data_IF_751821833579
#
_entry.id   IF_751821833579
#
_cell.length_a   1.000
_cell.length_b   1.000
_cell.length_c   1.000
_cell.angle_alpha   90.00
_cell.angle_beta   90.00
_cell.angle_gamma   90.00
#
_symmetry.space_group_name_H-M   'P 1'
#
loop_
_entity.id
_entity.type
_entity.pdbx_description
1 polymer ?
#
# COMPACT_ATOMS: atom_id res chain seq x y z
N UNK A 1 41.23 -12.21 19.75
CA UNK A 1 40.63 -10.84 18.62
C UNK A 1 39.24 -10.21 19.05
N UNK A 2 39.65 -9.35 20.25
CA UNK A 2 38.73 -8.54 20.52
C UNK A 2 38.76 -7.18 19.39
N UNK A 3 37.21 -7.26 18.94
CA UNK A 3 36.57 -5.96 18.00
C UNK A 3 36.30 -4.87 18.98
N UNK A 4 37.30 -3.72 19.03
CA UNK A 4 37.38 -3.01 19.47
C UNK A 4 35.72 -2.09 19.71
N UNK A 5 36.29 -1.19 20.75
CA UNK A 5 34.38 -0.20 20.71
C UNK A 5 33.98 0.38 19.90
N UNK A 6 34.96 1.17 18.69
CA UNK A 6 35.36 2.00 18.28
C UNK A 6 35.00 1.29 16.51
N UNK A 7 35.46 -0.22 16.82
CA UNK A 7 35.26 -1.21 15.19
C UNK A 7 33.18 -1.28 15.06
N UNK A 8 32.81 -1.45 16.59
CA UNK A 8 31.75 -1.99 16.70
C UNK A 8 30.66 -0.84 16.29
N UNK A 9 30.90 0.71 17.01
CA UNK A 9 30.15 1.51 16.81
C UNK A 9 30.19 1.84 15.48
N UNK A 10 31.10 1.96 14.49
CA UNK A 10 31.16 2.23 13.01
C UNK A 10 30.68 1.42 12.15
N UNK A 11 30.70 -0.13 12.47
CA UNK A 11 29.73 -1.00 11.94
C UNK A 11 28.66 -0.79 12.02
N UNK A 12 27.77 -0.73 13.25
CA UNK A 12 26.61 -0.27 13.49
C UNK A 12 25.79 0.95 12.85
N UNK A 13 26.65 1.75 12.95
CA UNK A 13 26.32 3.57 11.95
C UNK A 13 25.91 3.28 10.63
N UNK A 14 27.67 2.04 10.44
CA UNK A 14 27.11 1.87 8.55
C UNK A 14 26.24 1.15 8.38
N UNK A 15 25.75 -0.04 9.21
CA UNK A 15 24.70 -0.49 8.80
C UNK A 15 23.30 -0.30 8.55
N UNK A 16 23.04 0.36 9.80
CA UNK A 16 21.84 1.22 10.20
C UNK A 16 21.16 2.78 8.95
N UNK A 17 23.09 3.03 8.75
CA UNK A 17 22.51 3.90 7.19
C UNK A 17 22.29 3.62 6.07
N UNK A 18 23.19 2.48 5.92
CA UNK A 18 22.48 1.57 4.58
C UNK A 18 21.23 1.52 4.41
N UNK A 19 20.87 0.95 5.38
CA UNK A 19 19.48 0.45 5.73
C UNK A 19 18.15 1.11 5.53
N UNK A 20 18.63 2.41 6.06
CA UNK A 20 17.61 3.76 6.09
C UNK A 20 17.86 4.39 4.93
N UNK A 21 18.89 4.28 3.79
CA UNK A 21 19.00 4.50 2.77
C UNK A 21 18.50 3.80 1.69
N UNK A 22 18.63 2.45 1.53
CA UNK A 22 18.09 1.79 0.72
C UNK A 22 16.53 1.98 0.94
N UNK A 23 15.77 1.68 1.83
CA UNK A 23 14.19 1.88 2.03
C UNK A 23 13.92 3.55 1.63
N UNK A 24 14.62 4.45 1.84
CA UNK A 24 14.22 5.61 1.64
C UNK A 24 14.56 5.89 0.00
N UNK A 25 15.67 5.10 -0.51
CA UNK A 25 15.69 5.32 -2.30
C UNK A 25 14.24 4.27 -2.55
N UNK A 26 14.56 3.05 -2.61
CA UNK A 26 13.09 2.47 -2.57
C UNK A 26 11.48 3.22 -2.38
N UNK A 27 11.40 4.14 -1.57
CA UNK A 27 10.23 4.88 -1.15
C UNK A 27 10.26 5.87 -1.83
N UNK A 28 11.21 6.65 -2.20
CA UNK A 28 11.36 7.52 -3.22
C UNK A 28 10.56 7.19 -4.64
N UNK A 29 11.27 6.18 -4.99
CA UNK A 29 11.02 6.01 -6.31
C UNK A 29 9.99 5.40 -6.62
N UNK A 30 9.15 4.50 -5.82
CA UNK A 30 7.94 4.02 -5.32
C UNK A 30 6.90 4.89 -5.94
N UNK A 31 7.22 6.40 -4.73
CA UNK A 31 6.13 7.68 -4.81
C UNK A 31 6.57 8.59 -5.94
N UNK A 32 7.78 8.42 -6.07
CA UNK A 32 7.84 8.90 -8.09
C UNK A 32 7.52 8.50 -8.85
N UNK A 33 7.52 7.20 -8.78
CA UNK A 33 6.86 6.33 -10.28
C UNK A 33 5.37 6.77 -10.58
N UNK A 34 5.58 7.12 -12.06
CA UNK A 34 4.01 7.40 -12.55
C UNK A 34 2.67 6.07 -12.15
N UNK A 35 1.65 6.29 -12.30
CA UNK A 35 0.38 5.25 -12.19
C UNK A 35 0.62 4.15 -12.88
N UNK A 36 1.04 4.04 -13.97
CA UNK A 36 1.32 3.37 -14.82
C UNK A 36 3.00 2.45 -15.02
N UNK A 37 3.61 2.62 -14.42
CA UNK A 37 4.86 2.14 -14.11
C UNK A 37 4.52 0.76 -13.15
N UNK A 38 5.41 -0.32 -14.22
CA UNK A 38 5.06 -2.09 -13.68
C UNK A 38 5.38 -2.17 -12.26
N UNK A 39 4.35 -3.14 -11.49
CA UNK A 39 5.05 -3.47 -10.57
C UNK A 39 6.36 -4.18 -10.39
N UNK A 40 6.72 -4.50 -9.31
CA UNK A 40 8.46 -5.05 -9.33
C UNK A 40 8.43 -6.46 -8.65
N UNK A 41 7.12 -6.43 -7.61
CA UNK A 41 7.14 -7.91 -6.88
C UNK A 41 5.98 -8.68 -7.46
N UNK A 42 4.83 -8.29 -8.17
CA UNK A 42 3.78 -8.92 -8.29
C UNK A 42 4.07 -9.08 -9.96
N UNK A 43 3.42 -10.19 -10.01
CA UNK A 43 3.78 -10.74 -11.46
C UNK A 43 2.27 -10.18 -12.61
N UNK A 44 2.20 -9.64 -13.80
CA UNK A 44 1.04 -9.30 -14.52
C UNK A 44 -0.48 -9.67 -13.93
N UNK A 45 -0.26 -10.67 -13.71
CA UNK A 45 -1.51 -11.65 -13.86
C UNK A 45 -1.90 -11.71 -12.42
N UNK A 46 -1.16 -11.73 -10.88
CA UNK A 46 -1.25 -11.15 -10.06
C UNK A 46 -1.63 -9.64 -9.29
N UNK A 47 -1.17 -8.63 -10.32
CA UNK A 47 -1.48 -7.53 -10.35
C UNK A 47 -3.09 -7.44 -10.81
N UNK A 48 -3.69 -7.94 -11.74
CA UNK A 48 -4.77 -8.11 -12.23
C UNK A 48 -5.97 -8.76 -11.42
N UNK A 49 -5.81 -9.93 -10.97
CA UNK A 49 -6.29 -10.39 -10.16
C UNK A 49 -6.44 -9.66 -8.84
N UNK A 50 -5.49 -8.95 -8.10
CA UNK A 50 -5.27 -8.71 -6.86
C UNK A 50 -6.06 -7.30 -7.21
N UNK A 51 -6.69 -6.16 -8.31
CA UNK A 51 -6.21 -5.44 -8.61
C UNK A 51 -8.31 -5.35 -9.00
N UNK A 52 -8.81 -6.36 -9.45
CA UNK A 52 -10.44 -6.91 -9.97
C UNK A 52 -10.49 -7.18 -8.08
N UNK A 53 -10.14 -8.15 -7.21
CA UNK A 53 -10.45 -8.06 -6.01
C UNK A 53 -10.66 -6.88 -5.08
N UNK A 54 -9.24 -6.02 -5.06
CA UNK A 54 -9.31 -4.76 -4.30
C UNK A 54 -10.88 -3.66 -4.54
N UNK A 55 -11.03 -4.15 -5.99
CA UNK A 55 -12.06 -2.88 -6.45
C UNK A 55 -13.31 -3.24 -5.88
N UNK A 56 -13.61 -4.65 -5.69
CA UNK A 56 -14.67 -5.59 -5.37
C UNK A 56 -14.50 -4.81 -3.97
N UNK A 57 -13.86 -5.21 -3.11
CA UNK A 57 -13.93 -4.56 -1.45
C UNK A 57 -14.12 -3.50 -0.96
N UNK A 58 -13.56 -2.11 -1.91
CA UNK A 58 -13.81 -0.66 -1.91
C UNK A 58 -14.28 -0.32 -3.42
N UNK A 59 -14.99 -0.77 -3.89
CA UNK A 59 -15.15 -0.11 -4.77
C UNK A 59 -15.36 1.99 -5.12
N UNK A 60 -15.09 2.11 -6.30
CA UNK A 60 -15.25 3.41 -6.86
C UNK A 60 -16.40 3.89 -6.13
N UNK A 61 -16.38 5.03 -5.37
CA UNK A 61 -17.90 5.52 -5.62
C UNK A 61 -18.56 6.71 -6.46
N UNK A 62 -19.90 6.56 -7.56
CA UNK A 62 -19.95 8.07 -8.57
C UNK A 62 -20.39 9.07 -7.56
N UNK A 63 -19.98 10.10 -8.31
CA UNK A 63 -20.53 11.37 -7.77
C UNK A 63 -22.23 11.20 -7.09
N UNK A 64 -22.69 11.45 -6.58
CA UNK A 64 -24.05 11.69 -5.58
C UNK A 64 -24.17 12.38 -4.79
N UNK A 65 -25.43 12.94 -4.32
CA UNK A 65 -25.47 14.17 -3.73
C UNK A 65 -25.27 13.68 -2.36
N UNK A 66 -25.43 12.51 -1.70
CA UNK A 66 -24.96 12.15 -0.36
C UNK A 66 -23.69 12.54 0.06
N UNK A 67 -22.67 12.57 -0.88
CA UNK A 67 -20.99 12.81 -0.74
C UNK A 67 -20.87 13.98 -1.47
N UNK A 68 -22.13 14.88 -1.33
CA UNK A 68 -21.71 16.74 -1.84
C UNK A 68 -21.29 16.29 -3.45
N UNK A 69 -21.97 15.62 -3.71
CA UNK A 69 -21.57 15.74 -5.71
C UNK A 69 -19.95 15.09 -6.24
N UNK A 70 -19.10 14.68 -5.23
CA UNK A 70 -18.04 13.86 -5.45
C UNK A 70 -17.69 12.29 -5.58
N UNK A 71 -17.27 12.11 -5.98
CA UNK A 71 -17.23 10.87 -6.58
C UNK A 71 -15.89 10.50 -5.55
N UNK A 72 -15.19 8.94 -4.70
CA UNK A 72 -14.61 8.82 -4.34
C UNK A 72 -13.69 7.46 -5.01
N UNK A 73 -12.18 7.27 -4.79
CA UNK A 73 -11.37 5.97 -6.08
C UNK A 73 -11.54 5.35 -4.86
N UNK A 74 -12.43 4.05 -6.09
CA UNK A 74 -11.88 2.90 -5.15
C UNK A 74 -9.80 2.20 -5.07
N UNK A 75 -10.09 0.83 -4.75
CA UNK A 75 -8.50 0.47 -4.34
C UNK A 75 -8.04 0.55 -5.50
N UNK A 76 -7.95 0.46 -6.66
CA UNK A 76 -6.79 0.54 -7.40
C UNK A 76 -6.13 1.73 -7.58
N UNK A 77 -7.03 3.04 -7.70
CA UNK A 77 -7.25 4.40 -8.60
C UNK A 77 -6.50 4.57 -7.17
N UNK A 78 -7.04 4.18 -5.58
CA UNK A 78 -6.08 4.86 -4.61
C UNK A 78 -4.57 4.05 -3.99
N UNK A 79 -4.13 3.24 -5.47
CA UNK A 79 -2.49 2.39 -5.27
C UNK A 79 -2.70 1.18 -4.54
N UNK A 80 -4.04 0.99 -4.30
CA UNK A 80 -3.77 -0.15 -2.70
C UNK A 80 -2.79 -1.41 -3.59
N UNK A 81 -2.96 -1.69 -5.11
CA UNK A 81 -2.34 -2.36 -5.55
C UNK A 81 -0.69 -2.22 -5.36
N UNK A 82 -0.45 -1.17 -5.94
CA UNK A 82 1.27 -0.79 -5.61
C UNK A 82 1.68 -0.81 -4.49
N UNK A 83 1.01 -0.54 -3.13
CA UNK A 83 1.53 -0.20 -1.96
C UNK A 83 1.37 -1.49 -1.56
N UNK A 84 0.77 -2.75 -1.82
CA UNK A 84 0.96 -4.52 -1.95
C UNK A 84 2.02 -4.64 -2.66
N UNK A 85 2.08 -4.41 -3.67
CA UNK A 85 3.35 -4.71 -4.46
C UNK A 85 4.85 -4.20 -3.90
N UNK A 86 4.78 -3.13 -3.15
CA UNK A 86 5.97 -2.58 -2.73
C UNK A 86 6.30 -3.28 -1.04
N UNK A 87 5.20 -3.88 -0.53
CA UNK A 87 5.04 -4.02 0.98
C UNK A 87 5.42 -5.90 0.90
N UNK A 88 5.05 -6.22 0.25
CA UNK A 88 5.25 -8.06 -0.23
C UNK A 88 6.76 -8.10 -0.64
N UNK A 89 7.43 -6.80 -1.20
CA UNK A 89 8.87 -6.99 -1.84
C UNK A 89 9.89 -7.73 -0.58
N UNK A 90 10.89 -8.30 -1.07
CA UNK A 90 11.80 -9.01 -0.05
C UNK A 90 12.59 -7.82 0.90
N UNK A 91 12.41 -8.16 2.37
CA UNK A 91 12.74 -7.14 3.05
C UNK A 91 11.68 -6.29 3.63
N UNK A 92 10.29 -5.87 2.64
CA UNK A 92 9.18 -5.31 3.38
C UNK A 92 8.48 -5.71 4.05
N UNK A 93 7.75 -4.71 5.03
CA UNK A 93 6.37 -5.31 6.01
C UNK A 93 5.81 -6.44 5.62
N UNK A 94 5.34 -6.86 4.52
CA UNK A 94 4.81 -7.49 4.46
C UNK A 94 5.16 -8.83 3.38
N UNK A 95 6.79 -9.70 3.71
CA UNK A 95 7.38 -10.47 2.40
C UNK A 95 7.28 -11.42 3.20
N UNK A 96 6.88 -11.64 4.42
CA UNK A 96 6.27 -12.91 4.65
C UNK A 96 5.38 -13.51 4.18
N UNK A 97 4.27 -12.80 3.48
CA UNK A 97 2.84 -12.90 2.86
C UNK A 97 2.83 -13.09 1.42
N UNK A 98 4.53 -12.72 1.01
CA UNK A 98 4.93 -13.15 -0.09
C UNK A 98 4.08 -14.32 -1.11
N UNK A 99 4.11 -15.52 -0.70
CA UNK A 99 4.31 -16.75 -1.19
C UNK A 99 2.92 -17.56 -0.82
N UNK A 100 2.06 -16.67 -0.07
CA UNK A 100 0.84 -16.54 0.11
C UNK A 100 -0.20 -15.88 -0.85
N UNK A 101 0.11 -15.03 -0.84
CA UNK A 101 -0.07 -14.32 -2.18
C UNK A 101 0.08 -14.76 -3.10
N UNK A 102 0.83 -15.16 -3.58
CA UNK A 102 1.40 -15.50 -5.04
C UNK A 102 0.75 -16.96 -5.43
N UNK A 103 0.04 -17.94 -4.36
CA UNK A 103 -0.64 -19.43 -4.15
C UNK A 103 -1.97 -18.71 -4.48
N UNK A 104 -2.33 -17.89 -3.48
CA UNK A 104 -3.83 -17.66 -3.24
C UNK A 104 -4.66 -16.94 -4.31
N UNK A 105 -3.61 -16.08 -5.19
CA UNK A 105 -3.87 -15.27 -6.34
C UNK A 105 -4.37 -16.17 -7.50
N UNK A 106 -3.22 -16.98 -7.63
CA UNK A 106 -3.70 -18.12 -8.27
C UNK A 106 -4.50 -18.85 -8.72
N UNK A 107 -4.93 -19.00 -7.28
CA UNK A 107 -6.86 -19.90 -7.08
C UNK A 107 -8.15 -18.66 -7.93
N UNK A 108 -7.87 -17.78 -7.09
CA UNK A 108 -8.79 -15.99 -7.14
C UNK A 108 -9.07 -15.81 -8.45
N UNK A 109 -8.19 -15.91 -9.58
CA UNK A 109 -7.96 -15.67 -10.68
C UNK A 109 -9.35 -15.89 -11.32
N UNK A 110 -10.13 -14.57 -11.91
CA UNK A 110 -11.64 -15.22 -12.42
C UNK A 110 -12.53 -14.82 -11.52
N UNK A 111 -12.32 -15.12 -10.08
CA UNK A 111 -13.28 -15.07 -8.81
C UNK A 111 -13.74 -13.82 -8.84
N UNK A 112 -15.29 -14.09 -8.15
CA UNK A 112 -15.26 -12.67 -7.55
C UNK A 112 -15.01 -12.92 -6.04
N UNK A 113 -15.10 -11.65 -5.32
CA UNK A 113 -14.21 -11.38 -3.85
C UNK A 113 -15.12 -12.46 -2.50
N UNK A 114 -16.84 -12.68 -2.73
CA UNK A 114 -17.44 -13.30 -2.15
C UNK A 114 -17.52 -14.68 -1.76
N UNK A 115 -17.00 -15.09 -3.65
CA UNK A 115 -16.23 -16.65 -3.43
C UNK A 115 -14.92 -17.25 -3.05
N UNK A 116 -13.92 -16.19 -3.02
CA UNK A 116 -13.06 -16.19 -2.05
C UNK A 116 -13.07 -16.41 -0.83
N UNK A 117 -14.29 -15.32 -0.28
CA UNK A 117 -14.26 -15.37 1.31
C UNK A 117 -15.25 -16.81 1.43
N UNK A 118 -16.42 -17.35 0.98
CA UNK A 118 -16.36 -18.53 1.23
C UNK A 118 -15.44 -19.85 0.99
N UNK A 119 -14.65 -19.85 0.04
CA UNK A 119 -13.67 -21.07 -0.16
C UNK A 119 -12.42 -21.23 0.66
N UNK A 120 -12.02 -19.78 1.36
CA UNK A 120 -10.97 -19.54 1.42
C UNK A 120 -10.72 -18.13 2.18
N UNK A 121 -11.98 -18.17 3.45
CA UNK A 121 -11.60 -17.30 4.85
C UNK A 121 -10.95 -16.29 4.97
N UNK A 122 -9.48 -17.64 5.14
CA UNK A 122 -8.42 -16.87 5.45
C UNK A 122 -7.37 -15.84 5.03
N UNK A 123 -7.26 -16.63 3.80
CA UNK A 123 -7.10 -15.74 3.01
C UNK A 123 -7.35 -14.49 2.92
N UNK A 124 -9.07 -14.53 2.50
CA UNK A 124 -9.60 -13.38 2.54
C UNK A 124 -9.48 -12.16 3.42
N UNK A 125 -9.79 -13.29 4.70
CA UNK A 125 -9.66 -11.58 5.83
C UNK A 125 -7.45 -11.28 5.74
N UNK A 126 -6.72 -11.65 5.50
CA UNK A 126 -5.82 -11.49 5.00
C UNK A 126 -5.75 -10.52 4.31
N UNK A 127 -6.21 -10.50 2.97
CA UNK A 127 -6.59 -10.08 1.69
C UNK A 127 -7.59 -8.54 2.23
N UNK A 128 -8.30 -8.75 2.66
CA UNK A 128 -9.38 -7.47 3.72
C UNK A 128 -8.53 -6.47 4.18
N UNK A 129 -7.68 -7.13 5.03
CA UNK A 129 -6.87 -6.37 6.04
C UNK A 129 -6.02 -5.86 5.29
N UNK A 130 -4.91 -6.41 4.67
CA UNK A 130 -4.09 -5.43 3.89
C UNK A 130 -4.58 -4.54 2.80
N UNK A 131 -5.48 -4.49 2.05
CA UNK A 131 -6.35 -3.44 1.05
C UNK A 131 -7.05 -2.26 2.35
N UNK A 132 -7.34 -2.29 3.62
CA UNK A 132 -7.55 -1.48 4.36
C UNK A 132 -6.38 -0.80 4.66
N UNK A 133 -5.76 -1.28 5.20
CA UNK A 133 -4.36 -0.81 5.33
C UNK A 133 -3.76 0.06 4.30
N UNK A 134 -3.54 -0.27 3.00
CA UNK A 134 -3.15 0.67 1.85
C UNK A 134 -4.40 1.71 1.25
N UNK A 135 -5.33 1.49 1.75
CA UNK A 135 -6.57 2.48 1.17
C UNK A 135 -6.50 3.68 2.51
N UNK A 136 -6.61 3.25 3.65
CA UNK A 136 -6.64 4.04 4.78
C UNK A 136 -5.51 4.54 5.67
N UNK A 137 -4.39 4.31 5.07
CA UNK A 137 -3.04 4.36 5.51
C UNK A 137 -2.58 5.48 5.28
N UNK A 138 -1.54 6.08 5.82
CA UNK A 138 -1.02 6.83 5.51
C UNK A 138 -0.04 6.75 4.09
N UNK A 139 -0.33 8.01 3.27
CA UNK A 139 0.46 8.06 1.80
C UNK A 139 1.75 7.82 1.59
N UNK A 140 2.39 8.33 2.46
CA UNK A 140 3.90 8.26 2.29
C UNK A 140 4.24 6.52 2.25
N UNK A 141 3.32 5.12 2.73
CA UNK A 141 3.58 4.05 2.50
C UNK A 141 2.87 3.45 1.43
N UNK A 142 2.63 4.41 0.26
CA UNK A 142 1.74 4.17 -0.80
C UNK A 142 1.11 3.62 -1.92
N UNK A 143 0.17 3.60 -0.96
CA UNK A 143 -1.16 3.56 -0.70
C UNK A 143 -2.12 4.79 -0.69
N UNK A 144 -3.78 4.73 -0.43
CA UNK A 144 -4.18 6.17 -0.56
C UNK A 144 -3.81 7.56 -1.16
N UNK A 145 -3.32 6.95 -2.15
CA UNK A 145 -3.50 8.15 -3.76
C UNK A 145 -3.84 9.09 -3.78
N UNK A 146 -3.35 10.39 -3.10
CA UNK A 146 -4.24 11.82 -3.05
C UNK A 146 -5.07 11.71 -2.26
N UNK A 147 -4.48 11.58 -1.08
CA UNK A 147 -5.56 11.16 0.21
C UNK A 147 -6.69 10.62 0.24
N UNK A 148 -7.24 9.92 -0.77
CA UNK A 148 -8.24 9.36 -1.35
C UNK A 148 -9.54 8.90 -0.30
N UNK A 149 -9.08 8.33 0.97
CA UNK A 149 -9.77 7.91 2.61
C UNK A 149 -9.76 9.39 3.38
N UNK A 150 -8.97 10.22 3.20
CA UNK A 150 -9.22 11.28 4.26
C UNK A 150 -10.04 12.15 3.59
N UNK A 151 -9.84 12.16 2.06
CA UNK A 151 -10.89 13.51 1.84
C UNK A 151 -12.02 12.75 1.59
N UNK A 152 -12.56 11.40 1.77
CA UNK A 152 -13.92 10.76 1.75
C UNK A 152 -14.07 11.01 3.62
N UNK A 153 -13.48 10.80 4.11
CA UNK A 153 -13.71 10.91 5.57
C UNK A 153 -13.44 12.44 6.07
N UNK A 154 -13.39 13.20 5.28
CA UNK A 154 -13.11 15.02 5.38
C UNK A 154 -12.17 15.22 6.84
N UNK A 155 -11.19 14.44 6.75
CA UNK A 155 -9.98 14.79 7.56
C UNK A 155 -8.90 15.51 7.07
N UNK A 156 -8.39 16.17 7.50
CA UNK A 156 -7.41 17.18 7.04
C UNK A 156 -6.00 16.35 6.77
N UNK A 157 -5.95 14.92 6.96
CA UNK A 157 -5.24 14.09 7.19
C UNK A 157 -4.44 14.19 8.22
N UNK A 158 -3.49 13.27 8.62
CA UNK A 158 -3.01 12.44 10.03
C UNK A 158 -2.38 14.01 10.21
N UNK A 159 -2.39 14.63 11.19
CA UNK A 159 -2.48 15.38 11.70
C UNK A 159 -0.79 15.76 13.11
N UNK A 160 -0.06 14.73 12.16
CA UNK A 160 1.30 14.26 13.14
C UNK A 160 2.31 15.40 12.59
N UNK A 161 2.62 15.81 11.36
CA UNK A 161 3.08 17.33 11.00
C UNK A 161 2.90 17.95 9.51
N UNK A 162 2.87 18.94 9.53
CA UNK A 162 2.79 20.30 8.44
C UNK A 162 3.22 19.80 7.08
N UNK A 163 3.66 18.32 7.01
CA UNK A 163 4.39 17.93 5.77
C UNK A 163 3.08 16.88 5.28
N UNK A 164 2.09 16.59 6.11
CA UNK A 164 0.94 15.73 5.10
C UNK A 164 -0.41 16.29 5.08
N UNK A 165 -0.06 17.52 4.78
CA UNK A 165 -1.66 18.22 4.29
C UNK A 165 -1.81 18.01 3.44
N UNK A 166 -3.08 18.00 2.48
CA UNK A 166 -3.70 18.03 1.24
C UNK A 166 -3.27 19.26 0.37
N UNK A 167 -2.22 18.94 -0.87
CA UNK A 167 -2.37 20.31 -1.60
C UNK A 167 -3.39 20.93 -1.44
N UNK A 168 -3.97 22.41 -1.08
CA UNK A 168 -4.80 22.99 -1.11
C UNK A 168 -5.22 23.57 0.10
N UNK A 169 -5.33 22.94 1.59
CA UNK A 169 -5.57 23.92 2.91
C UNK A 169 -4.38 24.47 3.31
N UNK A 170 -4.59 25.64 2.99
CA UNK A 170 -3.15 26.06 4.36
C UNK A 170 -3.85 26.00 5.62
N UNK A 171 -2.91 25.77 6.57
CA UNK A 171 -3.37 25.82 7.78
C UNK A 171 -3.74 27.18 8.64
N UNK A 172 -4.52 27.14 8.72
CA UNK A 172 -5.21 28.66 9.59
C UNK A 172 -4.45 28.63 10.83
#
# INVERSE_FOLDING_TARGET
MGLSRRTFFLGTTAAVGAGAGFFGARLVEYLGAPPEAPCKTLAPEEVETLGALADELIPPDPPAAWNGGRGHPGAREANVVRFLDWHLAPGAALAGDRETYRVHLAKAKGRAAAEVEKDDPKFFDLLLRHVKMGYYGNPRYGGNAGYASYRMLGIAGPGCTGRDVPPGKKAG
#
